data_IF_816980070009
#
_entry.id   IF_816980070009
#
_cell.length_a   1.000
_cell.length_b   1.000
_cell.length_c   1.000
_cell.angle_alpha   90.00
_cell.angle_beta   90.00
_cell.angle_gamma   90.00
#
_symmetry.space_group_name_H-M   'P 1'
#
loop_
_entity.id
_entity.type
_entity.pdbx_description
1 polymer ?
#
# COMPACT_ATOMS: atom_id res chain seq x y z
N UNK A 1 22.64 62.43 -73.92
CA UNK A 1 22.76 61.13 -73.26
C UNK A 1 23.11 61.61 -71.71
N UNK A 2 22.11 61.39 -71.09
CA UNK A 2 22.13 61.33 -69.35
C UNK A 2 20.93 60.71 -68.44
N UNK A 3 20.46 59.40 -68.61
CA UNK A 3 20.19 58.70 -67.56
C UNK A 3 20.37 57.38 -67.59
N UNK A 4 21.90 57.78 -66.69
CA UNK A 4 22.28 56.07 -66.00
C UNK A 4 22.87 56.71 -64.53
N UNK A 5 22.31 57.08 -63.68
CA UNK A 5 22.27 57.13 -62.31
C UNK A 5 20.93 57.32 -60.85
N UNK A 6 20.35 56.74 -61.89
CA UNK A 6 19.12 55.95 -61.27
C UNK A 6 19.04 54.14 -60.69
N UNK A 7 19.46 53.79 -60.78
CA UNK A 7 19.92 52.14 -60.69
C UNK A 7 20.59 51.56 -59.27
N UNK A 8 21.46 52.55 -59.05
CA UNK A 8 22.31 52.16 -58.10
C UNK A 8 21.88 51.81 -56.38
N UNK A 9 21.30 52.72 -56.02
CA UNK A 9 20.46 52.44 -54.55
C UNK A 9 18.81 51.84 -54.46
N UNK A 10 18.57 51.01 -55.26
CA UNK A 10 17.37 49.95 -54.92
C UNK A 10 18.13 48.66 -54.67
N UNK A 11 19.33 48.29 -54.64
CA UNK A 11 19.80 46.81 -54.44
C UNK A 11 20.19 46.27 -52.83
N UNK A 12 19.80 47.26 -51.99
CA UNK A 12 20.67 46.99 -50.30
C UNK A 12 18.94 46.51 -49.57
N UNK A 13 17.88 46.32 -50.24
CA UNK A 13 16.87 46.00 -48.94
C UNK A 13 16.29 44.56 -49.77
N UNK A 14 17.08 43.48 -49.83
CA UNK A 14 16.85 41.73 -49.92
C UNK A 14 17.33 41.72 -48.31
N UNK A 15 16.25 42.09 -47.36
CA UNK A 15 16.63 41.76 -46.20
C UNK A 15 16.53 40.20 -45.77
N UNK A 16 17.58 39.52 -45.69
CA UNK A 16 17.25 37.37 -46.04
C UNK A 16 16.37 37.67 -45.00
N UNK A 17 14.98 37.63 -45.65
CA UNK A 17 13.78 36.73 -45.32
C UNK A 17 13.93 35.21 -45.35
N UNK A 18 14.56 34.64 -45.39
CA UNK A 18 15.03 33.44 -45.44
C UNK A 18 14.80 32.05 -44.13
N UNK A 19 14.43 32.02 -44.41
CA UNK A 19 13.94 30.17 -43.62
C UNK A 19 14.66 29.69 -42.66
N UNK A 20 15.37 29.89 -41.76
CA UNK A 20 16.47 29.69 -40.96
C UNK A 20 16.08 28.21 -39.85
N UNK A 21 16.91 27.12 -39.68
CA UNK A 21 16.84 26.13 -38.70
C UNK A 21 17.34 26.12 -38.07
N UNK A 22 16.48 25.61 -36.67
CA UNK A 22 17.29 25.44 -35.28
C UNK A 22 16.83 24.00 -34.68
N UNK A 23 18.15 23.35 -34.38
CA UNK A 23 18.16 21.94 -33.62
C UNK A 23 18.19 21.86 -32.22
N UNK A 24 17.38 21.51 -31.61
CA UNK A 24 17.47 21.75 -30.29
C UNK A 24 17.48 20.18 -29.69
N UNK A 25 18.24 19.60 -28.85
CA UNK A 25 17.93 18.26 -28.27
C UNK A 25 17.22 18.85 -26.50
N UNK A 26 16.31 18.11 -26.39
CA UNK A 26 15.59 18.60 -25.16
C UNK A 26 16.22 17.55 -24.05
N UNK A 27 16.94 17.81 -22.73
CA UNK A 27 17.56 16.31 -22.12
C UNK A 27 16.52 16.33 -20.69
N UNK A 28 15.90 16.82 -20.39
CA UNK A 28 15.42 16.64 -18.87
C UNK A 28 13.74 16.62 -19.09
N UNK A 29 12.84 16.99 -20.20
CA UNK A 29 11.34 17.29 -20.44
C UNK A 29 11.04 16.19 -21.75
N UNK A 30 10.33 14.96 -21.63
CA UNK A 30 10.28 14.64 -22.71
C UNK A 30 9.23 14.86 -23.89
N UNK A 31 9.10 15.13 -25.27
CA UNK A 31 8.32 15.45 -26.12
C UNK A 31 7.27 14.97 -25.94
N UNK A 32 6.56 13.62 -25.55
CA UNK A 32 5.59 13.10 -25.24
C UNK A 32 4.39 14.47 -24.72
N UNK A 33 4.73 15.06 -24.06
CA UNK A 33 4.04 16.24 -23.48
C UNK A 33 3.44 17.22 -24.60
N UNK A 34 2.17 16.71 -24.77
CA UNK A 34 1.10 17.74 -25.91
C UNK A 34 1.29 18.83 -25.86
N UNK A 35 1.47 19.43 -24.42
CA UNK A 35 2.15 20.83 -23.67
C UNK A 35 3.06 21.72 -24.96
N UNK A 36 3.91 21.29 -24.82
CA UNK A 36 4.92 21.69 -25.35
C UNK A 36 4.75 21.73 -26.64
N UNK A 37 4.74 20.99 -27.43
CA UNK A 37 4.19 21.00 -28.91
C UNK A 37 3.22 22.27 -29.05
N UNK A 38 1.94 21.87 -28.22
CA UNK A 38 0.65 22.80 -28.83
C UNK A 38 1.27 24.26 -28.76
N UNK A 39 2.28 24.83 -27.65
CA UNK A 39 2.86 26.17 -27.08
C UNK A 39 3.84 26.66 -28.47
N UNK A 40 4.49 25.64 -28.82
CA UNK A 40 5.74 26.42 -29.88
C UNK A 40 5.08 26.20 -31.20
N UNK A 41 3.56 25.12 -31.22
CA UNK A 41 2.82 25.73 -32.54
C UNK A 41 2.73 27.18 -32.43
N UNK A 42 2.05 27.85 -31.51
CA UNK A 42 1.46 29.38 -31.73
C UNK A 42 2.26 30.29 -31.97
N UNK A 43 3.81 29.47 -31.35
CA UNK A 43 4.82 30.66 -31.72
C UNK A 43 5.48 30.79 -33.35
N UNK A 44 5.06 29.57 -34.13
CA UNK A 44 5.44 29.53 -35.20
C UNK A 44 4.87 30.47 -36.26
N UNK A 45 5.84 31.08 -37.45
CA UNK A 45 4.89 31.76 -38.25
C UNK A 45 4.07 30.73 -39.33
N UNK A 46 3.54 31.39 -40.46
CA UNK A 46 2.36 30.95 -41.29
C UNK A 46 3.32 29.56 -42.20
N UNK A 47 4.47 30.35 -42.41
CA UNK A 47 5.24 29.25 -43.19
C UNK A 47 6.22 28.36 -42.21
N UNK A 48 6.34 28.76 -41.18
CA UNK A 48 6.88 27.36 -40.01
C UNK A 48 6.55 25.87 -39.89
N UNK A 49 7.93 25.37 -39.91
CA UNK A 49 7.65 24.06 -39.42
C UNK A 49 8.16 23.23 -38.40
N UNK A 50 7.80 22.48 -38.04
CA UNK A 50 8.31 21.79 -36.73
C UNK A 50 8.07 20.25 -36.57
N UNK A 51 9.22 19.91 -36.83
CA UNK A 51 9.90 17.74 -36.58
C UNK A 51 10.19 17.68 -35.02
N UNK A 52 9.60 16.50 -34.61
CA UNK A 52 9.96 16.12 -33.65
C UNK A 52 10.35 14.47 -33.64
N UNK A 53 11.57 14.64 -33.25
CA UNK A 53 12.39 13.44 -33.32
C UNK A 53 11.90 12.64 -31.89
N UNK A 54 11.57 11.64 -31.66
CA UNK A 54 11.47 10.82 -30.70
C UNK A 54 12.46 10.11 -30.12
N UNK A 55 13.39 9.76 -30.86
CA UNK A 55 15.16 9.17 -29.95
C UNK A 55 16.34 9.80 -31.11
N UNK A 56 16.90 10.67 -30.91
CA UNK A 56 17.13 11.33 -29.47
C UNK A 56 15.97 12.49 -29.14
N UNK A 57 15.11 12.61 -28.20
CA UNK A 57 14.12 13.81 -27.73
C UNK A 57 14.45 15.11 -28.20
N UNK A 58 14.01 15.30 -29.43
CA UNK A 58 15.12 16.58 -30.30
C UNK A 58 13.95 17.32 -31.31
N UNK A 59 13.98 18.88 -31.22
CA UNK A 59 12.80 19.15 -32.19
C UNK A 59 13.84 19.97 -33.20
N UNK A 60 13.39 19.52 -34.25
CA UNK A 60 13.82 20.81 -35.49
C UNK A 60 12.39 21.58 -35.83
N UNK A 61 13.26 23.19 -35.73
CA UNK A 61 11.77 24.00 -36.20
C UNK A 61 12.76 25.25 -36.99
N UNK A 62 12.07 24.97 -38.15
CA UNK A 62 12.30 26.05 -39.45
C UNK A 62 11.60 26.81 -39.09
N UNK A 63 11.80 28.15 -38.98
CA UNK A 63 11.46 29.11 -39.39
C UNK A 63 11.92 30.95 -39.35
N UNK A 64 11.86 32.07 -39.57
CA UNK A 64 12.10 33.31 -39.51
C UNK A 64 12.91 33.14 -38.33
N UNK A 65 14.34 34.17 -38.59
CA UNK A 65 14.95 34.39 -37.38
C UNK A 65 14.92 34.81 -36.20
N UNK A 66 13.77 35.45 -35.97
CA UNK A 66 13.12 35.89 -35.24
C UNK A 66 12.23 35.93 -34.27
N UNK A 67 11.49 34.53 -35.19
CA UNK A 67 10.98 33.64 -34.11
C UNK A 67 11.51 32.21 -33.41
N UNK A 68 12.75 31.91 -34.13
CA UNK A 68 13.41 30.81 -33.65
C UNK A 68 14.33 31.36 -32.50
N UNK A 69 14.40 33.05 -32.36
CA UNK A 69 15.68 33.23 -31.11
C UNK A 69 14.16 33.48 -29.74
N UNK A 70 12.86 33.52 -30.35
CA UNK A 70 11.76 33.15 -28.94
C UNK A 70 11.88 31.88 -28.66
N UNK A 71 11.70 31.11 -30.56
CA UNK A 71 11.40 30.05 -29.47
C UNK A 71 12.55 28.72 -28.82
N UNK A 72 13.98 29.55 -28.93
CA UNK A 72 15.02 29.27 -27.96
C UNK A 72 15.41 29.46 -27.13
N UNK A 73 14.60 31.14 -26.81
CA UNK A 73 14.58 31.25 -24.96
C UNK A 73 13.51 30.65 -24.54
N UNK A 74 11.89 30.22 -25.29
CA UNK A 74 11.30 29.53 -24.50
C UNK A 74 11.36 27.75 -23.86
N UNK A 75 12.38 27.34 -24.76
CA UNK A 75 12.99 25.70 -25.05
C UNK A 75 14.08 25.56 -23.77
N UNK A 76 15.07 27.26 -23.69
CA UNK A 76 15.97 26.51 -22.48
C UNK A 76 15.19 27.21 -21.11
N UNK A 77 14.14 27.90 -21.34
CA UNK A 77 13.08 28.02 -19.93
C UNK A 77 12.60 26.53 -19.06
N UNK A 78 12.22 25.72 -20.54
CA UNK A 78 11.28 24.47 -20.39
C UNK A 78 12.64 23.30 -19.77
N UNK A 79 13.21 23.23 -20.16
CA UNK A 79 14.23 22.10 -20.25
C UNK A 79 15.34 22.41 -19.36
N UNK A 80 14.85 22.96 -17.86
CA UNK A 80 15.60 22.63 -16.97
C UNK A 80 15.42 21.00 -15.95
N UNK A 81 16.03 21.18 -15.04
CA UNK A 81 16.76 20.11 -14.27
C UNK A 81 15.16 19.80 -13.22
N UNK A 82 14.35 18.59 -13.62
CA UNK A 82 12.64 18.21 -12.53
C UNK A 82 13.59 18.24 -10.73
N UNK A 83 13.03 19.01 -10.43
CA UNK A 83 13.41 19.01 -8.62
C UNK A 83 12.72 17.11 -8.37
N UNK A 84 13.28 16.70 -7.65
CA UNK A 84 12.83 15.01 -7.14
C UNK A 84 12.82 15.84 -5.59
N UNK A 85 11.92 14.67 -4.86
CA UNK A 85 11.50 14.64 -3.54
C UNK A 85 11.46 12.79 -3.06
N UNK A 86 11.84 12.40 -2.12
CA UNK A 86 11.98 11.48 -1.60
C UNK A 86 10.61 11.70 -0.33
N UNK A 87 9.98 10.52 -0.15
CA UNK A 87 8.43 10.75 0.42
C UNK A 87 8.64 9.28 1.10
N UNK A 88 8.66 9.69 2.16
CA UNK A 88 8.42 8.31 3.41
C UNK A 88 7.16 8.79 4.25
N UNK A 89 6.38 7.61 3.98
CA UNK A 89 5.34 7.32 5.34
C UNK A 89 5.32 6.59 6.54
N UNK A 90 4.81 6.60 6.95
CA UNK A 90 5.06 5.69 8.46
C UNK A 90 3.27 5.64 8.96
N UNK A 91 3.62 4.23 8.81
CA UNK A 91 2.22 3.60 8.97
C UNK A 91 2.15 2.62 10.49
N UNK A 92 1.36 3.25 11.80
CA UNK A 92 1.78 2.56 13.01
C UNK A 92 0.24 1.81 13.49
N UNK A 93 0.55 0.51 13.31
CA UNK A 93 -0.49 -0.51 13.69
C UNK A 93 -0.52 -0.70 15.25
N UNK A 94 -1.67 -0.57 16.48
CA UNK A 94 -1.51 -0.78 17.47
C UNK A 94 -2.80 -1.55 17.64
N UNK A 95 -2.33 -2.64 17.98
CA UNK A 95 -3.41 -3.79 18.22
C UNK A 95 -3.28 -4.16 19.87
N UNK A 96 -4.34 -3.62 20.59
CA UNK A 96 -5.01 -4.20 21.90
C UNK A 96 -5.72 -5.37 22.18
N UNK A 97 -5.34 -6.30 23.05
CA UNK A 97 -5.61 -7.39 23.22
C UNK A 97 -5.34 -7.90 24.52
N UNK A 98 -6.75 -7.46 25.44
CA UNK A 98 -6.74 -7.65 27.24
C UNK A 98 -7.65 -9.30 27.44
N UNK A 99 -7.01 -10.20 27.81
CA UNK A 99 -7.68 -11.14 28.18
C UNK A 99 -7.34 -11.42 29.83
N UNK A 100 -9.33 -11.44 30.29
CA UNK A 100 -9.17 -11.80 31.39
C UNK A 100 -10.06 -13.35 31.80
N UNK A 101 -9.22 -14.08 32.50
CA UNK A 101 -9.79 -15.77 32.63
C UNK A 101 -9.86 -15.35 34.79
N UNK A 102 -11.28 -15.66 35.17
CA UNK A 102 -11.40 -16.08 36.42
C UNK A 102 -11.74 -17.36 36.41
N UNK A 103 -11.59 -18.29 37.24
CA UNK A 103 -12.23 -19.36 37.59
C UNK A 103 -11.96 -19.94 38.65
N UNK A 104 -12.63 -21.11 39.63
CA UNK A 104 -12.96 -21.72 40.39
C UNK A 104 -12.82 -23.08 40.44
N UNK A 105 -11.89 -23.57 40.76
CA UNK A 105 -12.21 -25.58 40.70
C UNK A 105 -12.88 -25.97 41.77
N UNK A 106 -14.34 -26.32 40.98
CA UNK A 106 -14.91 -26.92 42.45
C UNK A 106 -14.80 -28.62 43.02
N UNK A 107 -14.22 -29.30 41.69
CA UNK A 107 -13.48 -30.71 41.85
C UNK A 107 -12.69 -31.11 43.45
N UNK A 108 -12.06 -29.66 43.85
CA UNK A 108 -11.52 -29.85 44.69
C UNK A 108 -12.03 -29.97 46.17
N UNK A 109 -13.47 -29.58 46.20
CA UNK A 109 -14.47 -29.71 47.18
C UNK A 109 -14.90 -31.21 47.54
N UNK A 110 -15.20 -32.05 46.16
CA UNK A 110 -15.75 -33.15 46.01
C UNK A 110 -14.82 -34.00 46.69
N UNK A 111 -14.18 -34.59 46.91
CA UNK A 111 -13.42 -35.41 47.20
C UNK A 111 -13.20 -35.52 48.42
N UNK A 112 -13.19 -34.65 49.52
CA UNK A 112 -13.74 -34.92 51.32
C UNK A 112 -14.98 -35.37 52.02
N UNK A 113 -16.32 -34.86 50.75
CA UNK A 113 -17.26 -35.36 51.40
C UNK A 113 -17.62 -36.87 50.72
N UNK A 114 -17.37 -37.76 49.68
CA UNK A 114 -17.92 -38.85 49.33
C UNK A 114 -18.87 -37.94 48.02
N UNK A 115 -19.13 -36.94 47.94
CA UNK A 115 -19.75 -36.50 46.72
C UNK A 115 -18.77 -36.45 45.27
N UNK A 116 -18.72 -37.50 44.98
CA UNK A 116 -17.70 -37.81 43.58
C UNK A 116 -18.69 -36.72 42.53
N UNK A 117 -18.43 -35.97 42.10
CA UNK A 117 -19.27 -35.10 41.02
C UNK A 117 -18.73 -36.30 39.30
N UNK A 118 -20.25 -36.96 39.53
CA UNK A 118 -19.79 -37.79 38.01
C UNK A 118 -20.33 -39.08 38.15
N UNK A 119 -20.34 -39.41 39.23
CA UNK A 119 -21.13 -40.99 40.12
C UNK A 119 -22.51 -40.98 40.14
N UNK A 120 -23.58 -41.60 39.86
CA UNK A 120 -24.76 -41.66 39.81
C UNK A 120 -24.85 -43.42 40.63
N UNK A 121 -25.15 -42.97 42.03
CA UNK A 121 -24.95 -44.32 42.33
C UNK A 121 -26.47 -44.74 42.71
N UNK A 122 -27.42 -45.61 42.67
CA UNK A 122 -28.65 -45.71 42.70
C UNK A 122 -28.96 -46.95 44.12
N UNK A 123 -29.67 -46.96 45.02
CA UNK A 123 -29.83 -47.84 46.27
C UNK A 123 -29.31 -48.95 46.46
N UNK A 124 -28.71 -49.15 47.78
CA UNK A 124 -28.30 -50.54 47.93
C UNK A 124 -29.70 -51.66 47.89
N UNK A 125 -29.23 -53.12 47.35
CA UNK A 125 -29.82 -53.61 47.86
C UNK A 125 -29.02 -54.94 48.05
N UNK A 126 -29.19 -55.76 48.57
CA UNK A 126 -28.39 -56.93 49.73
C UNK A 126 -27.33 -57.76 49.12
N UNK A 127 -27.13 -57.19 47.49
CA UNK A 127 -25.93 -57.49 46.79
C UNK A 127 -25.16 -56.93 46.10
N UNK A 128 -24.62 -55.83 46.92
CA UNK A 128 -23.95 -54.49 45.99
C UNK A 128 -24.08 -53.49 45.53
N UNK A 129 -23.68 -52.28 45.43
CA UNK A 129 -24.24 -51.21 44.83
C UNK A 129 -23.86 -51.59 42.90
N UNK A 130 -24.37 -51.52 42.73
CA UNK A 130 -24.29 -51.12 40.78
C UNK A 130 -23.37 -49.82 40.81
N UNK A 131 -21.98 -50.19 40.56
CA UNK A 131 -21.23 -48.31 40.29
C UNK A 131 -21.32 -49.12 39.20
N UNK A 132 -21.74 -47.88 38.23
CA UNK A 132 -21.50 -47.38 36.46
C UNK A 132 -20.27 -46.10 36.87
N UNK A 133 -18.91 -46.75 36.60
CA UNK A 133 -17.97 -45.49 36.42
C UNK A 133 -17.89 -45.43 35.28
N UNK A 134 -18.32 -43.80 35.33
CA UNK A 134 -17.70 -43.10 33.85
C UNK A 134 -16.29 -42.15 34.18
N UNK A 135 -15.30 -42.71 33.52
CA UNK A 135 -13.97 -42.77 33.37
C UNK A 135 -14.03 -41.03 33.47
N UNK A 136 -13.92 -40.73 34.65
CA UNK A 136 -13.34 -39.17 34.24
C UNK A 136 -11.81 -38.60 34.91
N UNK A 137 -11.31 -37.87 33.99
CA UNK A 137 -9.85 -37.79 34.50
C UNK A 137 -9.66 -36.76 35.31
N UNK A 138 -9.27 -37.20 36.61
CA UNK A 138 -8.67 -36.82 37.81
C UNK A 138 -7.65 -35.89 38.01
N UNK A 139 -7.96 -34.66 37.46
CA UNK A 139 -6.72 -33.21 38.41
C UNK A 139 -6.44 -33.01 39.67
N UNK A 140 -5.72 -33.74 40.10
CA UNK A 140 -5.51 -34.17 41.32
C UNK A 140 -3.78 -34.04 41.20
N UNK A 141 -3.50 -32.66 41.13
CA UNK A 141 -2.17 -32.45 41.54
C UNK A 141 -1.77 -32.64 43.17
N UNK A 142 -0.57 -33.31 43.49
CA UNK A 142 -0.12 -33.09 44.95
C UNK A 142 0.82 -32.04 44.90
N UNK A 143 1.14 -31.25 46.18
CA UNK A 143 1.96 -30.15 46.24
C UNK A 143 3.69 -30.46 45.61
N UNK A 144 4.05 -29.65 44.44
CA UNK A 144 5.45 -30.27 44.24
C UNK A 144 5.33 -31.45 43.06
N UNK A 145 4.01 -32.12 42.18
CA UNK A 145 4.49 -32.38 40.97
C UNK A 145 3.98 -31.28 40.18
N UNK A 146 5.42 -31.15 39.39
CA UNK A 146 5.73 -30.47 38.61
C UNK A 146 5.33 -31.02 36.89
N UNK A 147 3.61 -30.87 36.36
CA UNK A 147 3.28 -30.98 35.16
C UNK A 147 2.26 -30.21 34.93
N UNK A 148 3.14 -29.19 33.78
CA UNK A 148 2.30 -28.04 33.48
C UNK A 148 1.98 -27.01 34.42
N UNK A 149 2.71 -26.18 35.10
CA UNK A 149 2.76 -25.06 35.87
C UNK A 149 2.25 -23.98 35.07
N UNK A 150 0.90 -23.76 35.53
CA UNK A 150 -0.09 -22.97 35.08
C UNK A 150 0.09 -21.70 36.19
N UNK A 151 1.05 -20.70 35.73
CA UNK A 151 1.29 -19.88 36.63
C UNK A 151 1.01 -18.92 37.57
N UNK A 152 -0.59 -18.94 37.77
CA UNK A 152 -1.47 -18.03 38.76
C UNK A 152 -2.63 -19.05 39.56
N UNK A 153 -1.92 -20.11 40.46
CA UNK A 153 -2.62 -21.22 41.01
C UNK A 153 -2.57 -21.07 42.43
N UNK A 154 -3.58 -20.52 42.91
CA UNK A 154 -3.44 -20.49 44.39
C UNK A 154 -4.75 -21.68 44.84
N UNK A 155 -3.54 -22.48 45.81
CA UNK A 155 -4.19 -23.30 46.36
C UNK A 155 -4.08 -23.08 47.93
N UNK A 156 -5.52 -23.34 48.60
CA UNK A 156 -5.71 -23.46 50.12
C UNK A 156 -6.11 -25.04 50.56
N UNK A 157 -5.41 -25.52 51.56
CA UNK A 157 -5.19 -26.46 52.08
C UNK A 157 -5.51 -26.56 53.75
N UNK A 158 -6.89 -27.31 54.38
CA UNK A 158 -7.14 -27.09 55.45
C UNK A 158 -7.80 -28.74 55.52
N UNK A 159 -8.01 -28.96 56.75
CA UNK A 159 -8.29 -30.29 57.34
C UNK A 159 -9.90 -30.39 57.15
N UNK A 160 -11.03 -29.70 56.55
CA UNK A 160 -11.91 -29.89 55.83
C UNK A 160 -12.16 -28.83 54.62
N UNK A 161 -10.96 -28.09 54.04
CA UNK A 161 -11.17 -27.40 52.67
C UNK A 161 -10.32 -27.33 51.92
N UNK A 162 -10.69 -27.53 50.48
CA UNK A 162 -9.83 -27.34 49.37
C UNK A 162 -10.09 -26.72 48.35
N UNK A 163 -9.79 -25.34 48.16
CA UNK A 163 -9.89 -24.34 47.09
C UNK A 163 -9.03 -23.73 46.63
N UNK A 164 -9.13 -24.53 44.87
CA UNK A 164 -8.14 -23.58 44.05
C UNK A 164 -8.89 -22.37 43.05
N UNK A 165 -7.98 -21.61 42.93
CA UNK A 165 -8.67 -20.00 42.44
C UNK A 165 -7.75 -20.24 41.11
N UNK A 166 -7.78 -19.71 40.00
CA UNK A 166 -6.95 -19.72 38.88
C UNK A 166 -7.89 -18.03 38.52
N UNK A 167 -6.18 -17.78 38.05
CA UNK A 167 -6.68 -15.93 37.76
C UNK A 167 -5.47 -15.99 36.41
N UNK A 168 -5.88 -15.18 35.34
CA UNK A 168 -5.06 -15.40 34.45
C UNK A 168 -5.25 -13.45 33.89
N UNK A 169 -4.73 -12.79 34.03
CA UNK A 169 -4.10 -11.88 33.32
C UNK A 169 -3.82 -11.36 31.89
N UNK A 170 -3.86 -11.39 30.93
CA UNK A 170 -2.68 -11.28 29.84
C UNK A 170 -3.01 -10.04 28.99
N UNK A 171 -2.03 -8.91 28.56
CA UNK A 171 -2.24 -7.78 28.17
C UNK A 171 -0.93 -8.11 26.77
N UNK A 172 -1.42 -8.05 25.69
CA UNK A 172 -0.25 -8.11 25.00
C UNK A 172 -0.91 -6.67 23.98
N UNK A 173 0.32 -6.10 23.89
CA UNK A 173 0.12 -4.71 23.00
C UNK A 173 1.22 -4.76 21.91
N UNK A 174 0.66 -4.69 20.90
CA UNK A 174 1.64 -5.06 19.61
C UNK A 174 1.91 -3.25 18.87
N UNK A 175 3.14 -2.60 18.18
CA UNK A 175 3.15 -1.69 17.98
C UNK A 175 3.87 -2.43 15.99
N UNK A 176 3.09 -2.12 15.41
CA UNK A 176 4.07 -2.04 13.83
C UNK A 176 4.23 -1.10 13.23
N UNK A 177 5.38 -0.76 13.09
CA UNK A 177 5.77 0.49 12.15
C UNK A 177 6.26 -0.07 10.86
N UNK A 178 5.62 0.22 10.39
CA UNK A 178 6.41 0.33 8.66
C UNK A 178 6.53 1.68 7.81
N UNK A 179 7.75 2.21 7.53
CA UNK A 179 8.44 3.02 6.85
C UNK A 179 8.88 3.08 5.19
N UNK A 180 7.70 3.10 4.23
CA UNK A 180 7.90 2.81 2.90
C UNK A 180 8.27 4.10 2.65
N UNK A 181 9.32 4.03 0.93
CA UNK A 181 9.83 4.92 0.95
C UNK A 181 9.85 5.27 -0.47
N UNK A 182 9.55 6.38 -1.30
CA UNK A 182 9.05 6.43 -2.81
C UNK A 182 9.57 7.83 -3.11
N UNK A 183 10.71 7.65 -4.10
CA UNK A 183 11.25 8.65 -4.79
C UNK A 183 10.04 9.31 -5.68
N UNK A 184 10.01 10.68 -6.47
CA UNK A 184 8.99 11.00 -7.43
C UNK A 184 9.72 12.69 -7.93
N UNK A 185 9.11 12.81 -8.50
CA UNK A 185 9.62 14.57 -9.44
C UNK A 185 8.48 15.41 -9.07
N UNK A 186 8.47 16.67 -9.35
CA UNK A 186 7.76 17.82 -9.00
C UNK A 186 6.45 17.31 -9.75
N UNK A 187 5.46 17.51 -9.18
CA UNK A 187 4.19 17.39 -9.85
C UNK A 187 3.68 15.82 -10.52
N UNK A 188 4.34 14.82 -10.56
CA UNK A 188 4.31 13.94 -10.92
C UNK A 188 3.45 12.55 -9.68
N UNK A 189 2.75 11.73 -9.77
CA UNK A 189 1.85 11.06 -8.88
C UNK A 189 2.55 9.65 -8.50
N UNK A 190 2.62 9.71 -7.51
CA UNK A 190 3.47 8.17 -6.95
C UNK A 190 2.74 7.52 -6.19
N UNK A 191 2.91 6.22 -5.90
CA UNK A 191 1.71 5.49 -5.72
C UNK A 191 2.40 4.45 -4.41
N UNK A 192 2.73 4.45 -3.38
CA UNK A 192 3.12 3.09 -2.67
C UNK A 192 2.05 2.15 -2.30
N UNK A 193 1.91 0.91 -3.24
CA UNK A 193 1.39 -0.07 -2.31
C UNK A 193 2.03 -1.22 -1.64
N UNK A 194 1.46 -1.71 -0.33
CA UNK A 194 2.22 -2.41 0.51
C UNK A 194 0.80 -3.31 0.74
N UNK A 195 0.53 -4.04 -0.64
CA UNK A 195 -0.71 -5.06 -0.09
C UNK A 195 -0.05 -6.41 -0.80
N UNK A 196 -1.03 -7.54 0.36
CA UNK A 196 -1.26 -8.75 0.10
C UNK A 196 -2.32 -9.86 -1.04
N UNK A 197 -2.05 -10.44 -2.28
CA UNK A 197 -2.88 -11.41 -2.70
C UNK A 197 -3.58 -12.21 -2.35
N UNK A 198 -4.73 -12.30 -1.88
CA UNK A 198 -5.94 -13.44 -1.26
C UNK A 198 -6.39 -14.02 -2.76
N UNK A 199 -6.10 -15.20 -2.17
CA UNK A 199 -6.79 -16.07 -3.51
C UNK A 199 -8.55 -16.26 -2.75
N UNK A 200 -9.40 -15.79 -4.00
CA UNK A 200 -10.61 -16.87 -3.65
C UNK A 200 -10.97 -17.38 -4.86
N UNK A 201 -12.07 -18.82 -4.18
CA UNK A 201 -12.18 -19.04 -5.21
C UNK A 201 -13.63 -19.48 -5.60
N UNK A 202 -14.06 -18.95 -6.75
CA UNK A 202 -15.76 -19.07 -7.37
C UNK A 202 -15.75 -19.90 -7.95
N UNK A 203 -17.03 -21.19 -7.19
CA UNK A 203 -17.85 -22.15 -7.70
C UNK A 203 -18.03 -21.97 -9.24
N UNK A 204 -17.59 -22.30 -10.66
CA UNK A 204 -18.50 -22.27 -11.72
C UNK A 204 -18.92 -23.42 -12.17
N UNK A 205 -20.00 -23.51 -12.19
CA UNK A 205 -21.14 -24.85 -12.55
C UNK A 205 -21.63 -24.66 -13.85
N UNK A 206 -20.73 -25.90 -14.71
CA UNK A 206 -21.25 -25.90 -16.46
C UNK A 206 -22.10 -26.94 -16.13
N UNK A 207 -23.24 -26.39 -16.25
CA UNK A 207 -24.63 -27.63 -17.19
C UNK A 207 -24.47 -28.08 -18.68
N UNK A 208 -24.03 -28.99 -18.91
CA UNK A 208 -24.16 -29.79 -20.02
C UNK A 208 -24.91 -31.06 -20.21
N UNK A 209 -25.38 -31.03 -21.61
CA UNK A 209 -26.24 -32.46 -22.09
C UNK A 209 -25.65 -33.31 -20.89
N UNK A 210 -24.52 -33.85 -20.94
CA UNK A 210 -23.47 -35.29 -20.00
C UNK A 210 -23.52 -34.96 -18.99
N UNK A 211 -23.69 -34.17 -18.40
CA UNK A 211 -23.46 -34.24 -16.72
C UNK A 211 -23.57 -32.29 -15.96
N UNK A 212 -23.17 -32.87 -15.03
CA UNK A 212 -22.68 -30.97 -14.22
C UNK A 212 -20.93 -31.24 -14.14
N UNK A 213 -20.34 -30.60 -14.70
CA UNK A 213 -19.33 -30.04 -14.78
C UNK A 213 -19.04 -28.84 -13.26
N UNK A 214 -18.04 -28.73 -12.32
CA UNK A 214 -17.53 -28.03 -11.65
C UNK A 214 -16.02 -27.57 -11.47
N UNK A 215 -16.33 -26.40 -12.01
CA UNK A 215 -14.87 -25.98 -12.22
C UNK A 215 -14.42 -24.68 -11.11
N UNK A 216 -13.03 -24.16 -10.34
CA UNK A 216 -13.03 -23.48 -9.79
C UNK A 216 -12.12 -22.61 -10.38
N UNK A 217 -12.85 -21.34 -10.15
CA UNK A 217 -12.10 -20.34 -10.93
C UNK A 217 -11.56 -19.29 -9.57
N UNK A 218 -9.67 -19.26 -9.90
CA UNK A 218 -9.52 -18.74 -8.51
C UNK A 218 -9.33 -17.07 -9.14
N UNK A 219 -9.62 -16.58 -8.40
CA UNK A 219 -9.60 -14.88 -8.14
C UNK A 219 -8.80 -14.37 -7.13
N UNK A 220 -8.28 -13.29 -7.28
CA UNK A 220 -7.54 -12.34 -6.63
C UNK A 220 -7.50 -11.07 -6.18
N UNK A 221 -8.06 -10.93 -4.65
CA UNK A 221 -8.28 -9.89 -4.54
C UNK A 221 -6.94 -9.21 -3.81
N UNK A 222 -6.77 -7.81 -3.79
CA UNK A 222 -6.01 -7.28 -3.23
C UNK A 222 -6.28 -6.51 -2.36
N UNK A 223 -5.54 -7.07 -0.71
CA UNK A 223 -5.58 -6.17 0.56
C UNK A 223 -4.35 -5.78 1.11
N UNK A 224 -4.46 -4.52 2.03
CA UNK A 224 -3.63 -3.98 1.90
C UNK A 224 -3.90 -2.50 2.32
N UNK A 225 -2.53 -1.52 2.53
CA UNK A 225 -2.13 -0.07 2.25
C UNK A 225 -2.46 0.42 0.75
N UNK A 226 -3.12 1.03 0.23
CA UNK A 226 -2.21 1.75 -0.94
C UNK A 226 -2.29 3.49 -0.88
N UNK A 227 -1.12 4.20 -1.05
CA UNK A 227 -1.49 5.53 -0.95
C UNK A 227 -0.84 6.21 -2.13
N UNK A 228 -1.67 6.97 -2.82
CA UNK A 228 -1.04 7.98 -3.44
C UNK A 228 -0.99 9.45 -3.71
N UNK A 229 0.07 9.51 -4.18
CA UNK A 229 0.82 10.79 -3.48
C UNK A 229 1.33 11.88 -4.66
N UNK A 230 1.01 12.88 -4.67
CA UNK A 230 1.18 14.26 -5.87
C UNK A 230 1.71 14.87 -4.98
N UNK A 231 2.97 15.57 -5.37
CA UNK A 231 3.94 16.62 -4.45
C UNK A 231 3.95 17.74 -5.21
N UNK A 232 3.88 19.15 -5.11
CA UNK A 232 4.46 19.85 -5.99
C UNK A 232 4.53 20.71 -4.72
N UNK A 233 6.29 21.25 -5.49
CA UNK A 233 7.65 21.83 -4.72
C UNK A 233 7.59 22.99 -5.22
N UNK A 234 7.24 24.35 -4.17
CA UNK A 234 7.62 25.78 -4.08
C UNK A 234 8.62 26.17 -4.71
N UNK A 235 9.10 27.14 -5.33
CA UNK A 235 10.36 27.89 -5.09
C UNK A 235 11.04 27.87 -4.32
N UNK A 236 10.69 28.34 -2.87
CA UNK A 236 10.57 28.12 -1.73
C UNK A 236 11.77 27.05 -0.98
N UNK A 237 11.58 25.89 -1.73
CA UNK A 237 11.96 24.56 -1.31
C UNK A 237 10.82 24.12 -0.36
N UNK A 238 9.51 24.90 -0.22
CA UNK A 238 8.27 24.22 0.67
C UNK A 238 7.91 22.83 -0.83
N UNK A 239 7.28 21.65 0.32
CA UNK A 239 6.29 20.65 -0.31
C UNK A 239 5.02 20.74 -0.14
N UNK A 240 4.07 20.88 -1.09
CA UNK A 240 2.85 20.94 -0.78
C UNK A 240 2.16 19.38 -1.36
N UNK A 241 1.39 18.41 -1.07
CA UNK A 241 1.37 17.47 -1.34
C UNK A 241 -0.04 17.06 -1.22
N UNK A 242 -0.43 16.55 -2.08
CA UNK A 242 -1.94 16.13 -2.28
C UNK A 242 -2.12 14.35 -1.56
N UNK A 243 -2.83 14.18 -0.95
CA UNK A 243 -2.45 12.20 -0.43
C UNK A 243 -3.82 12.21 -0.46
N UNK A 244 -4.12 10.64 -0.84
CA UNK A 244 -5.35 9.73 -1.12
C UNK A 244 -4.91 8.33 0.01
N UNK A 245 -5.13 8.01 0.45
CA UNK A 245 -4.73 6.49 1.29
C UNK A 245 -5.76 6.03 1.11
N UNK A 246 -5.77 4.84 0.95
CA UNK A 246 -6.60 3.83 1.09
C UNK A 246 -6.41 2.27 1.90
N UNK A 247 -7.40 1.74 2.58
CA UNK A 247 -7.49 0.87 2.99
C UNK A 247 -7.79 -0.31 3.46
N UNK A 248 -8.04 -1.34 2.61
CA UNK A 248 -8.26 -2.82 2.37
C UNK A 248 -7.62 -3.53 3.98
N UNK A 249 -8.96 -4.06 4.23
CA UNK A 249 -8.66 -5.01 5.48
C UNK A 249 -9.86 -6.33 5.11
#
# INVERSE_FOLDING_TARGET
>A
MKKRKSLLNKSIATFFSSLLFLFFSLLFTPLSYSGVASEINSLLSSEGKILFGEEPNSILVIDYPENLRRIEEYLKMVDTPPKQVLIEARVVEVKLQKENALGINWQAFAKKNGFELGQFKIASSTSGPLEQQIPYKSTYYPPGSTSAEDPFTITIFDDNINIVLKALASSFDTNILSAPRVTTVNNRPAEIKIIEKLPWAEPQVDMNEFGIAVSWNINFEEVGISLKVTPTITDDGKISMEIHPEVSE
#
